data_IF_151868925174
#
_entry.id   IF_151868925174
#
_cell.length_a   1.000
_cell.length_b   1.000
_cell.length_c   1.000
_cell.angle_alpha   90.00
_cell.angle_beta   90.00
_cell.angle_gamma   90.00
#
_symmetry.space_group_name_H-M   'P 1'
#
loop_
_entity.id
_entity.type
_entity.pdbx_description
1 polymer ?
#
# COMPACT_ATOMS: atom_id res chain seq x y z
N UNK A 1 -3.84 -10.41 35.69
CA UNK A 1 -3.10 -9.56 34.88
C UNK A 1 -2.79 -10.08 33.53
N UNK A 2 -2.12 -11.11 33.43
CA UNK A 2 -1.10 -11.84 32.07
C UNK A 2 -2.62 -12.34 30.72
N UNK A 3 -3.80 -12.74 31.51
CA UNK A 3 -5.00 -12.52 30.28
C UNK A 3 -5.34 -11.31 29.83
N UNK A 4 -5.44 -9.79 30.56
CA UNK A 4 -6.06 -9.65 30.08
C UNK A 4 -4.72 -8.37 29.26
N UNK A 5 -3.46 -8.49 29.00
CA UNK A 5 -2.68 -8.23 28.43
C UNK A 5 -2.72 -8.80 27.08
N UNK A 6 -3.11 -10.62 26.72
CA UNK A 6 -2.93 -10.82 25.82
C UNK A 6 -4.43 -10.42 25.05
N UNK A 7 -5.90 -10.38 25.67
CA UNK A 7 -7.13 -9.80 25.02
C UNK A 7 -6.94 -8.88 24.21
N UNK A 8 -5.84 -7.90 25.02
CA UNK A 8 -5.86 -6.39 24.50
C UNK A 8 -4.73 -6.58 23.07
N UNK A 9 -3.86 -7.25 22.97
CA UNK A 9 -2.84 -7.49 22.30
C UNK A 9 -3.70 -7.77 20.85
N UNK A 10 -4.66 -8.98 20.92
CA UNK A 10 -5.21 -9.75 20.02
C UNK A 10 -6.55 -8.97 19.54
N UNK A 11 -7.49 -7.76 20.74
CA UNK A 11 -7.82 -6.76 20.12
C UNK A 11 -7.24 -5.85 18.95
N UNK A 12 -6.35 -5.73 19.73
CA UNK A 12 -5.67 -4.66 18.59
C UNK A 12 -5.25 -5.59 17.53
N UNK A 13 -4.80 -6.55 17.21
CA UNK A 13 -4.65 -6.94 16.02
C UNK A 13 -6.32 -7.34 14.94
N UNK A 14 -7.16 -7.66 15.41
CA UNK A 14 -8.53 -7.49 15.18
C UNK A 14 -9.21 -5.98 14.67
N UNK A 15 -8.72 -5.11 15.20
CA UNK A 15 -9.30 -3.89 15.19
C UNK A 15 -7.76 -3.25 13.94
N UNK A 16 -6.78 -3.77 13.90
CA UNK A 16 -6.26 -3.12 12.73
C UNK A 16 -6.56 -4.33 11.38
N UNK A 17 -6.80 -5.70 11.42
CA UNK A 17 -7.16 -6.24 10.41
C UNK A 17 -8.26 -6.09 9.89
N UNK A 18 -9.61 -5.62 10.97
CA UNK A 18 -10.83 -5.02 10.41
C UNK A 18 -10.79 -3.70 9.65
N UNK A 19 -10.14 -3.47 10.28
CA UNK A 19 -9.48 -1.47 9.22
C UNK A 19 -9.34 -1.87 8.02
N UNK A 20 -7.83 -2.73 7.74
CA UNK A 20 -8.04 -3.20 6.49
C UNK A 20 -9.11 -3.63 5.37
N UNK A 21 -9.65 -4.73 6.02
CA UNK A 21 -11.03 -5.52 5.36
C UNK A 21 -11.87 -4.14 5.14
N UNK A 22 -12.33 -3.25 6.23
CA UNK A 22 -12.83 -1.86 5.79
C UNK A 22 -12.57 -0.96 4.05
N UNK A 23 -11.12 -0.93 4.15
CA UNK A 23 -10.94 -0.33 2.77
C UNK A 23 -10.91 -1.13 1.72
N UNK A 24 -10.77 -2.42 1.95
CA UNK A 24 -10.97 -3.51 0.74
C UNK A 24 -12.50 -3.74 0.21
N UNK A 25 -13.15 -3.68 1.13
CA UNK A 25 -14.73 -3.69 0.95
C UNK A 25 -15.67 -2.64 0.69
N UNK A 26 -14.55 -1.54 0.56
CA UNK A 26 -15.21 -0.07 0.36
C UNK A 26 -14.42 0.44 -1.36
N UNK A 27 -14.65 -0.69 -2.44
CA UNK A 27 -13.94 0.02 -3.76
C UNK A 27 -14.47 1.11 -4.09
N UNK A 28 -14.01 2.19 -4.62
CA UNK A 28 -14.85 2.87 -5.42
C UNK A 28 -15.45 2.63 -6.71
N UNK A 29 -16.59 3.25 -7.20
CA UNK A 29 -17.85 2.90 -8.20
C UNK A 29 -17.01 2.81 -9.31
N UNK A 30 -16.79 1.33 -10.22
CA UNK A 30 -16.51 1.73 -11.29
C UNK A 30 -16.71 2.65 -12.50
N UNK A 31 -18.41 3.07 -12.29
CA UNK A 31 -18.59 4.34 -13.00
C UNK A 31 -18.04 5.70 -12.86
N UNK A 32 -17.13 5.72 -11.62
CA UNK A 32 -16.53 6.99 -11.56
C UNK A 32 -15.05 7.12 -12.40
N UNK A 33 -14.56 5.92 -12.72
CA UNK A 33 -12.71 5.46 -13.44
C UNK A 33 -13.36 5.92 -14.65
N UNK A 34 -14.97 5.30 -15.27
CA UNK A 34 -15.04 4.97 -16.25
C UNK A 34 -15.53 6.67 -17.17
N UNK A 35 -16.12 7.63 -16.60
CA UNK A 35 -16.83 9.11 -16.60
C UNK A 35 -15.37 9.65 -16.82
N UNK A 36 -14.91 9.22 -15.79
CA UNK A 36 -13.41 10.33 -15.68
C UNK A 36 -12.63 10.23 -17.04
N UNK A 37 -12.40 8.86 -17.22
CA UNK A 37 -11.84 8.66 -18.55
C UNK A 37 -12.15 9.35 -20.08
N UNK A 38 -13.55 8.99 -20.00
CA UNK A 38 -14.26 9.83 -20.96
C UNK A 38 -13.94 11.21 -20.88
N UNK A 39 -14.11 11.78 -19.93
CA UNK A 39 -14.09 13.28 -19.77
C UNK A 39 -12.68 13.92 -19.79
N UNK A 40 -11.81 13.25 -19.44
CA UNK A 40 -10.55 13.24 -19.85
C UNK A 40 -9.91 13.21 -20.86
N UNK A 41 -10.23 11.99 -21.90
CA UNK A 41 -10.49 11.87 -23.43
C UNK A 41 -10.73 12.95 -24.24
N UNK A 42 -11.75 13.43 -24.04
CA UNK A 42 -12.79 14.70 -24.38
C UNK A 42 -12.02 16.08 -24.33
N UNK A 43 -11.70 16.16 -23.12
CA UNK A 43 -10.58 17.45 -22.69
C UNK A 43 -9.62 17.62 -23.98
N UNK A 44 -9.02 16.07 -23.79
CA UNK A 44 -7.32 16.27 -24.46
C UNK A 44 -7.91 16.27 -25.93
N UNK A 45 -9.12 16.23 -26.27
CA UNK A 45 -9.39 16.40 -28.04
C UNK A 45 -9.58 17.39 -28.37
N UNK A 46 -10.13 18.43 -27.57
CA UNK A 46 -10.43 20.00 -27.11
C UNK A 46 -9.23 20.65 -27.11
N UNK A 47 -8.21 20.73 -26.48
CA UNK A 47 -6.77 20.86 -25.88
C UNK A 47 -5.90 21.59 -27.26
N UNK A 48 -6.12 20.63 -28.32
CA UNK A 48 -5.37 21.51 -29.56
C UNK A 48 -6.01 22.40 -30.09
N UNK A 49 -7.50 22.43 -30.05
CA UNK A 49 -8.48 23.27 -30.81
C UNK A 49 -8.75 24.68 -30.03
N UNK A 50 -8.18 25.11 -28.48
CA UNK A 50 -8.16 25.58 -27.61
C UNK A 50 -7.05 26.79 -27.74
N UNK A 51 -5.89 25.24 -28.17
CA UNK A 51 -4.47 26.35 -27.91
C UNK A 51 -4.03 26.58 -29.49
N UNK A 52 -4.71 26.28 -30.44
CA UNK A 52 -4.87 26.86 -31.91
C UNK A 52 -4.86 28.31 -32.07
N UNK A 53 -5.80 29.36 -31.59
CA UNK A 53 -5.91 30.68 -31.44
C UNK A 53 -4.90 31.14 -30.56
N UNK A 54 -4.38 30.85 -29.46
CA UNK A 54 -3.78 31.73 -28.44
C UNK A 54 -2.10 31.76 -28.97
N UNK A 55 -1.35 30.65 -29.92
CA UNK A 55 -0.78 30.71 -30.66
C UNK A 55 -0.17 31.67 -32.00
N UNK A 56 -0.43 32.71 -31.87
CA UNK A 56 -0.56 33.91 -32.51
C UNK A 56 0.57 33.69 -33.87
N UNK A 57 1.70 33.39 -34.21
CA UNK A 57 2.10 32.66 -35.33
C UNK A 57 2.28 31.38 -35.98
N UNK A 58 2.63 31.33 -37.27
CA UNK A 58 2.27 29.77 -38.08
C UNK A 58 3.72 29.26 -37.97
N UNK A 59 4.87 29.71 -37.52
CA UNK A 59 5.68 28.61 -36.96
C UNK A 59 5.67 28.10 -35.60
N UNK A 60 4.31 29.23 -34.85
CA UNK A 60 4.15 28.37 -32.96
C UNK A 60 3.12 27.26 -33.42
N UNK A 61 2.08 27.31 -34.46
CA UNK A 61 1.26 26.57 -34.55
C UNK A 61 1.65 24.97 -34.54
N UNK A 62 3.09 24.89 -35.36
CA UNK A 62 3.18 23.54 -35.21
C UNK A 62 3.59 23.06 -34.14
N UNK A 63 3.92 23.85 -32.87
CA UNK A 63 4.37 23.15 -31.92
C UNK A 63 3.78 23.22 -30.82
N UNK A 64 2.12 23.16 -31.51
CA UNK A 64 1.43 23.34 -30.90
C UNK A 64 0.62 21.65 -30.85
N UNK A 65 0.89 20.70 -31.57
CA UNK A 65 0.58 19.03 -31.59
C UNK A 65 2.16 18.49 -30.59
N UNK A 66 3.25 19.01 -30.34
CA UNK A 66 4.35 18.20 -29.63
C UNK A 66 4.08 18.72 -27.96
N UNK A 67 3.14 20.38 -27.82
CA UNK A 67 2.91 20.34 -26.63
C UNK A 67 1.56 19.73 -26.20
N UNK A 68 0.46 19.47 -27.02
CA UNK A 68 -0.59 18.54 -26.63
C UNK A 68 -0.47 17.34 -26.21
N UNK A 69 0.75 16.76 -27.51
CA UNK A 69 0.70 16.07 -27.04
C UNK A 69 1.61 15.35 -25.82
N UNK A 70 2.93 16.15 -25.15
CA UNK A 70 3.11 16.12 -23.96
C UNK A 70 2.30 16.16 -22.70
N UNK A 71 1.38 17.05 -23.12
CA UNK A 71 0.48 17.36 -21.79
C UNK A 71 -0.86 15.81 -21.54
N UNK A 72 -1.34 15.53 -22.71
CA UNK A 72 -1.86 14.51 -22.92
C UNK A 72 -1.14 13.10 -22.09
N UNK A 73 0.10 12.84 -22.40
CA UNK A 73 1.35 11.86 -21.65
C UNK A 73 1.36 12.28 -20.30
N UNK A 74 1.44 13.09 -20.04
CA UNK A 74 1.02 13.54 -18.11
C UNK A 74 -0.05 13.34 -17.15
N UNK A 75 -1.29 13.83 -18.23
CA UNK A 75 -2.67 13.77 -17.71
C UNK A 75 -3.10 11.93 -17.72
N UNK A 76 -2.94 11.90 -18.70
CA UNK A 76 -3.28 10.11 -19.41
C UNK A 76 -2.39 9.55 -18.24
N UNK A 77 -1.52 9.66 -18.11
CA UNK A 77 -0.08 9.08 -16.58
C UNK A 77 -0.79 8.86 -15.40
N UNK A 78 -1.18 10.40 -15.35
CA UNK A 78 -1.15 10.51 -13.91
C UNK A 78 -3.26 9.90 -13.75
N UNK A 79 -3.96 9.85 -14.72
CA UNK A 79 -5.26 8.83 -14.90
C UNK A 79 -4.84 7.33 -14.54
N UNK A 80 -3.99 6.80 -14.95
CA UNK A 80 -3.57 5.30 -14.63
C UNK A 80 -2.99 4.93 -13.30
N UNK A 81 -2.36 6.00 -13.16
CA UNK A 81 -1.30 6.58 -11.67
C UNK A 81 -3.01 6.50 -10.29
N UNK A 82 -3.78 6.95 -10.86
CA UNK A 82 -5.12 7.19 -10.24
C UNK A 82 -5.66 6.12 -9.80
N UNK A 83 -5.13 5.39 -10.94
CA UNK A 83 -6.06 3.80 -11.10
C UNK A 83 -5.75 3.03 -9.96
N UNK A 84 -4.02 2.87 -10.26
CA UNK A 84 -3.35 1.72 -9.18
C UNK A 84 -3.47 2.30 -7.77
N UNK A 85 -3.80 3.11 -7.14
CA UNK A 85 -3.51 4.01 -6.06
C UNK A 85 -5.32 3.63 -5.67
N UNK A 86 -5.95 3.64 -6.22
CA UNK A 86 -7.59 2.94 -6.03
C UNK A 86 -7.41 1.51 -5.69
N UNK A 87 -6.05 0.83 -5.92
CA UNK A 87 -6.09 -0.48 -5.78
C UNK A 87 -5.12 -1.07 -4.88
N UNK A 88 -4.80 -0.38 -3.32
CA UNK A 88 -3.44 -0.81 -3.01
C UNK A 88 -3.10 -2.01 -2.57
N UNK A 89 -3.92 -3.09 -2.37
CA UNK A 89 -3.51 -4.15 -2.27
C UNK A 89 -2.85 -4.82 -2.79
N UNK A 90 -3.18 -4.85 -4.16
CA UNK A 90 -3.00 -5.21 -5.58
C UNK A 90 -1.19 -4.80 -5.85
N UNK A 91 -0.90 -4.15 -5.28
CA UNK A 91 0.95 -3.73 -5.64
C UNK A 91 0.95 -4.05 -4.28
N UNK A 92 0.70 -4.25 -3.05
CA UNK A 92 1.56 -4.25 -1.57
C UNK A 92 2.25 -5.63 -1.73
N UNK A 93 3.21 -5.98 -1.55
CA UNK A 93 3.90 -7.30 -1.30
C UNK A 93 3.30 -8.38 0.34
N UNK A 94 1.72 -8.28 -0.16
CA UNK A 94 1.35 -8.73 1.48
C UNK A 94 1.96 -10.03 1.56
N UNK A 95 2.51 -11.30 0.86
CA UNK A 95 3.02 -12.30 0.81
C UNK A 95 4.15 -12.23 1.53
N UNK A 96 5.28 -11.53 1.13
CA UNK A 96 6.04 -10.63 1.88
C UNK A 96 6.39 -10.68 3.66
N UNK A 97 5.39 -9.80 3.66
CA UNK A 97 4.58 -8.97 5.23
C UNK A 97 4.37 -10.57 5.92
N UNK A 98 3.62 -10.87 5.63
CA UNK A 98 3.08 -12.29 6.26
C UNK A 98 4.92 -13.04 6.29
N UNK A 99 5.72 -13.40 5.65
CA UNK A 99 6.90 -14.02 5.73
C UNK A 99 7.61 -13.39 6.66
N UNK A 100 7.69 -12.17 6.89
CA UNK A 100 8.70 -11.24 7.76
C UNK A 100 7.70 -11.44 9.34
N UNK A 101 6.36 -11.36 9.48
CA UNK A 101 5.68 -11.40 10.66
C UNK A 101 6.20 -12.89 11.29
N UNK A 102 6.27 -14.05 10.05
CA UNK A 102 6.12 -15.48 10.34
C UNK A 102 7.76 -15.61 10.93
N UNK A 103 8.52 -15.08 10.10
CA UNK A 103 9.93 -15.17 11.23
C UNK A 103 9.66 -14.41 12.60
N UNK A 104 9.72 -13.20 12.23
CA UNK A 104 9.59 -12.74 13.33
C UNK A 104 9.09 -13.21 15.04
N UNK A 105 7.91 -14.04 14.35
CA UNK A 105 7.35 -14.85 15.44
C UNK A 105 8.14 -16.12 15.66
N UNK A 106 8.76 -16.74 14.90
CA UNK A 106 9.45 -17.91 14.85
C UNK A 106 11.07 -17.63 15.99
N UNK A 107 11.50 -16.57 15.55
CA UNK A 107 12.76 -15.68 16.38
C UNK A 107 12.16 -15.80 17.96
N UNK A 108 11.23 -14.85 18.16
CA UNK A 108 10.87 -15.02 19.31
C UNK A 108 10.47 -15.93 20.34
N UNK A 109 9.88 -17.23 19.79
CA UNK A 109 9.78 -18.22 20.36
C UNK A 109 10.93 -19.25 20.54
N UNK A 110 11.76 -18.98 19.72
CA UNK A 110 13.18 -19.98 20.06
C UNK A 110 14.14 -18.75 20.90
N UNK A 111 14.10 -17.71 20.68
CA UNK A 111 14.38 -16.59 21.85
C UNK A 111 13.79 -17.23 23.72
N UNK A 112 12.40 -17.73 23.68
CA UNK A 112 12.12 -17.91 24.57
C UNK A 112 12.57 -19.13 25.39
N UNK A 113 12.79 -20.39 24.35
CA UNK A 113 12.96 -21.87 24.11
C UNK A 113 14.65 -21.45 24.88
N UNK A 114 15.24 -20.44 24.43
CA UNK A 114 16.59 -20.37 25.07
C UNK A 114 17.11 -19.58 26.36
N UNK A 115 16.26 -18.98 27.06
CA UNK A 115 16.17 -18.91 28.31
C UNK A 115 16.05 -19.49 28.75
N UNK A 116 14.14 -20.81 28.79
CA UNK A 116 13.92 -21.43 29.37
C UNK A 116 15.35 -22.96 29.83
N UNK A 117 15.91 -22.85 28.67
CA UNK A 117 16.48 -23.74 28.97
C UNK A 117 18.53 -23.58 30.01
N UNK A 118 18.31 -21.97 30.02
CA UNK A 118 19.23 -21.35 30.45
C UNK A 118 18.77 -21.60 32.29
N UNK A 119 17.44 -21.28 32.26
CA UNK A 119 17.37 -21.53 33.79
C UNK A 119 17.11 -23.19 34.45
N UNK A 120 16.86 -23.54 33.22
CA UNK A 120 16.56 -25.26 33.95
C UNK A 120 18.14 -25.61 34.16
N UNK A 121 19.56 -25.02 33.35
CA UNK A 121 20.79 -25.74 33.99
C UNK A 121 21.02 -24.64 34.93
N UNK A 122 20.49 -23.66 35.08
CA UNK A 122 21.28 -23.19 36.55
C UNK A 122 20.46 -23.35 37.60
N UNK A 123 19.33 -23.94 37.77
CA UNK A 123 18.49 -24.44 38.93
C UNK A 123 19.63 -25.86 39.05
N UNK A 124 19.37 -26.79 37.63
CA UNK A 124 19.81 -27.94 38.46
C UNK A 124 21.57 -28.00 38.81
N UNK A 125 22.21 -26.78 38.67
CA UNK A 125 23.61 -26.40 38.91
C UNK A 125 23.60 -26.12 40.58
N UNK A 126 22.36 -25.10 41.27
CA UNK A 126 21.86 -24.67 42.22
C UNK A 126 21.53 -25.81 42.86
N UNK A 127 20.68 -26.49 42.40
CA UNK A 127 20.52 -28.12 43.39
C UNK A 127 21.17 -28.93 43.36
N UNK A 128 22.61 -29.38 42.75
CA UNK A 128 23.24 -30.13 42.54
C UNK A 128 24.77 -29.74 43.53
N UNK A 129 24.88 -28.68 43.71
CA UNK A 129 25.52 -28.02 44.44
C UNK A 129 25.56 -26.98 46.34
N UNK A 130 23.67 -27.43 46.64
CA UNK A 130 23.53 -26.74 47.72
C UNK A 130 23.57 -28.08 49.13
N UNK A 131 24.04 -29.44 48.85
CA UNK A 131 24.15 -30.51 49.89
C UNK A 131 26.32 -30.65 50.49
#
# INVERSE_FOLDING_TARGET
MKRQILDNSVAAFCDTVGASERIFKTPVPLVYTRHTSRFMSLWLLLLPMALYRELGTVSDQLLTIPTSAIIAFFLLGIEELGIQLEEPFSILPLEAMCDGIERTCLEMMYNDLGEQGYFDDTELCSSKWCM
#
